data_IF_812742860328
#
_entry.id   IF_812742860328
#
_cell.length_a   1.000
_cell.length_b   1.000
_cell.length_c   1.000
_cell.angle_alpha   90.00
_cell.angle_beta   90.00
_cell.angle_gamma   90.00
#
_symmetry.space_group_name_H-M   'P 1'
#
loop_
_entity.id
_entity.type
_entity.pdbx_description
1 polymer ?
#
# COMPACT_ATOMS: atom_id res chain seq x y z
N UNK A 1 22.33 3.99 0.62
CA UNK A 1 21.68 4.85 1.58
C UNK A 1 21.93 3.93 2.94
N UNK A 2 22.14 5.15 3.74
CA UNK A 2 22.31 4.62 5.24
C UNK A 2 21.06 4.58 5.74
N UNK A 3 20.24 3.43 6.70
CA UNK A 3 19.26 3.30 7.64
C UNK A 3 18.73 4.66 8.23
N UNK A 4 19.78 5.48 8.38
CA UNK A 4 19.24 6.62 9.11
C UNK A 4 18.77 7.78 7.86
N UNK A 5 19.24 7.90 7.00
CA UNK A 5 18.87 8.81 5.62
C UNK A 5 17.42 8.46 5.22
N UNK A 6 17.48 6.81 5.01
CA UNK A 6 16.26 6.48 4.49
C UNK A 6 15.07 7.12 5.69
N UNK A 7 15.19 6.30 6.99
CA UNK A 7 14.10 6.94 7.75
C UNK A 7 14.22 8.22 7.87
N UNK A 8 14.83 8.73 7.63
CA UNK A 8 14.23 10.32 7.57
C UNK A 8 13.88 10.85 6.37
N UNK A 9 13.99 10.13 5.51
CA UNK A 9 13.22 10.28 3.88
C UNK A 9 11.80 10.18 3.90
N UNK A 10 11.26 8.56 4.73
CA UNK A 10 10.18 8.38 5.06
C UNK A 10 9.56 9.10 6.21
N UNK A 11 9.84 9.98 7.38
CA UNK A 11 9.50 10.54 7.48
C UNK A 11 8.90 12.09 7.27
N UNK A 12 9.92 12.71 6.26
CA UNK A 12 9.31 13.63 5.17
C UNK A 12 8.74 13.34 4.14
N UNK A 13 8.54 12.36 4.14
CA UNK A 13 7.26 12.22 2.96
C UNK A 13 6.20 11.76 3.79
N UNK A 14 6.23 11.80 4.80
CA UNK A 14 5.08 11.27 6.02
C UNK A 14 4.48 12.67 6.63
N UNK A 15 4.79 13.79 6.91
CA UNK A 15 4.86 15.02 7.09
C UNK A 15 4.28 15.23 6.05
N UNK A 16 4.78 15.65 4.92
CA UNK A 16 4.26 16.19 3.70
C UNK A 16 2.99 16.04 3.12
N UNK A 17 2.95 14.61 3.13
CA UNK A 17 1.29 13.97 3.15
C UNK A 17 0.46 14.45 4.18
N UNK A 18 1.18 15.02 5.35
CA UNK A 18 0.07 15.39 6.05
C UNK A 18 -0.06 16.83 5.92
N UNK A 19 0.62 17.36 5.39
CA UNK A 19 0.57 18.88 4.92
C UNK A 19 -0.06 19.35 4.06
N UNK A 20 -0.44 18.21 3.02
CA UNK A 20 -1.23 18.08 1.65
C UNK A 20 -2.31 18.02 2.15
N UNK A 21 -2.77 16.80 2.58
CA UNK A 21 -4.49 16.39 3.40
C UNK A 21 -5.01 17.44 4.24
N UNK A 22 -4.24 17.91 5.30
CA UNK A 22 -4.79 18.70 6.40
C UNK A 22 -5.66 19.21 6.11
N UNK A 23 -5.30 20.82 4.99
CA UNK A 23 -6.07 21.79 4.67
C UNK A 23 -7.44 21.30 4.24
N UNK A 24 -7.47 20.10 3.89
CA UNK A 24 -9.07 19.36 3.39
C UNK A 24 -10.00 18.69 4.33
N UNK A 25 -9.04 18.64 5.51
CA UNK A 25 -9.41 17.98 6.84
C UNK A 25 -11.13 18.31 6.82
N UNK A 26 -12.35 18.19 7.53
CA UNK A 26 -13.18 18.54 8.28
C UNK A 26 -13.64 17.51 9.26
N UNK A 27 -14.46 18.05 10.21
CA UNK A 27 -14.95 17.59 11.17
C UNK A 27 -15.65 15.84 10.95
N UNK A 28 -16.36 15.92 10.20
CA UNK A 28 -16.75 14.08 9.47
C UNK A 28 -16.04 13.42 8.69
N UNK A 29 -14.76 13.80 7.93
CA UNK A 29 -13.78 12.75 7.55
C UNK A 29 -13.46 12.01 7.76
N UNK A 30 -13.25 10.66 7.28
CA UNK A 30 -12.64 9.65 7.78
C UNK A 30 -11.51 9.37 6.57
N UNK A 31 -10.22 9.14 7.27
CA UNK A 31 -9.00 9.14 6.85
C UNK A 31 -8.52 7.74 6.69
N UNK A 32 -8.42 7.02 5.11
CA UNK A 32 -7.83 5.48 5.24
C UNK A 32 -6.67 5.35 5.27
N UNK A 33 -5.86 4.72 6.15
CA UNK A 33 -4.41 4.61 6.72
C UNK A 33 -3.91 3.32 6.25
N UNK A 34 -2.40 3.28 5.51
CA UNK A 34 -2.41 1.95 4.80
C UNK A 34 -1.22 1.19 6.06
N UNK A 35 -0.34 0.65 5.80
CA UNK A 35 0.57 -0.34 6.16
C UNK A 35 2.09 -0.35 5.75
N UNK A 36 2.64 -0.25 7.03
CA UNK A 36 4.46 0.10 6.76
C UNK A 36 5.03 0.73 7.71
N UNK A 37 6.09 0.91 7.80
CA UNK A 37 6.97 1.77 7.74
C UNK A 37 7.10 3.09 7.65
N UNK A 38 6.82 3.51 6.73
CA UNK A 38 6.59 5.37 5.96
C UNK A 38 5.33 5.36 6.46
N UNK A 39 4.20 4.90 6.79
CA UNK A 39 2.86 4.84 6.93
C UNK A 39 3.03 4.98 8.70
N UNK A 40 3.34 4.04 9.26
CA UNK A 40 3.84 4.18 10.60
C UNK A 40 4.18 5.81 11.41
N UNK A 41 5.17 6.56 10.53
CA UNK A 41 5.51 7.84 11.08
C UNK A 41 4.16 8.73 10.34
N UNK A 42 3.40 8.69 9.42
CA UNK A 42 2.37 9.27 8.81
C UNK A 42 1.15 9.09 9.88
N UNK A 43 1.37 7.55 10.41
CA UNK A 43 0.14 8.18 11.64
C UNK A 43 0.56 8.71 12.78
N UNK A 44 1.75 8.57 13.65
CA UNK A 44 2.28 9.10 14.45
C UNK A 44 2.13 11.14 13.95
N UNK A 45 2.28 11.65 12.74
CA UNK A 45 1.93 12.71 12.53
C UNK A 45 0.60 13.39 12.47
N UNK A 46 0.07 12.30 12.23
CA UNK A 46 -1.86 12.21 12.09
C UNK A 46 -2.64 12.64 13.35
N UNK A 47 -1.36 11.92 14.73
CA UNK A 47 -2.11 12.73 15.86
C UNK A 47 -1.82 13.68 16.37
N UNK A 48 -1.64 14.24 15.90
CA UNK A 48 -1.17 15.65 16.20
C UNK A 48 -2.52 16.85 15.56
N UNK A 49 -3.34 16.23 15.06
CA UNK A 49 -4.30 16.38 13.91
C UNK A 49 -5.53 15.65 14.13
N UNK A 50 -5.57 15.03 15.21
CA UNK A 50 -6.86 14.30 15.48
C UNK A 50 -8.47 14.80 15.65
N UNK A 51 -8.01 16.12 15.71
CA UNK A 51 -9.48 16.67 16.16
C UNK A 51 -10.03 17.29 14.78
N UNK A 52 -9.23 17.37 14.14
CA UNK A 52 -9.71 18.19 12.71
C UNK A 52 -10.62 16.71 11.83
N UNK A 53 -10.37 15.57 12.26
CA UNK A 53 -11.29 14.62 11.33
C UNK A 53 -11.84 13.78 12.38
N UNK A 54 -13.01 12.64 11.80
CA UNK A 54 -13.79 12.58 12.42
C UNK A 54 -13.40 10.78 13.16
N UNK A 55 -12.58 9.78 12.41
CA UNK A 55 -11.83 9.01 12.34
C UNK A 55 -11.09 7.83 11.36
N UNK A 56 -10.45 6.93 11.11
CA UNK A 56 -9.93 6.54 10.30
C UNK A 56 -10.41 4.94 10.13
N UNK A 57 -9.88 4.34 8.65
CA UNK A 57 -9.99 2.86 8.32
C UNK A 57 -8.94 2.85 8.09
N UNK A 58 -8.55 1.62 8.51
CA UNK A 58 -7.24 0.92 8.63
C UNK A 58 -7.29 -0.07 7.63
N UNK A 59 -5.94 -0.45 7.42
CA UNK A 59 -5.80 -1.51 5.89
C UNK A 59 -4.87 -2.83 6.82
N UNK A 60 -4.63 -2.93 8.12
CA UNK A 60 -4.23 -3.92 9.17
C UNK A 60 -4.24 -3.97 10.44
N UNK A 61 -4.17 -5.35 10.85
CA UNK A 61 -4.48 -5.03 12.55
C UNK A 61 -3.42 -4.17 13.32
N UNK A 62 -2.17 -4.51 12.71
CA UNK A 62 -0.96 -3.50 13.28
C UNK A 62 -1.55 -1.96 13.41
N UNK A 63 -1.74 -1.44 12.22
CA UNK A 63 -2.02 0.08 11.72
C UNK A 63 -3.07 0.45 12.61
N UNK A 64 -4.62 -0.52 12.70
CA UNK A 64 -5.27 -0.24 13.64
C UNK A 64 -4.82 -0.08 15.27
N UNK A 65 -4.01 -0.68 15.85
CA UNK A 65 -4.19 -0.71 17.28
C UNK A 65 -2.81 0.27 17.50
N UNK A 66 -1.72 1.27 16.27
CA UNK A 66 -1.06 1.83 16.23
C UNK A 66 -2.28 3.23 16.27
N UNK A 67 -3.01 3.27 15.92
CA UNK A 67 -3.92 4.50 15.49
C UNK A 67 -5.10 5.04 16.80
N UNK A 68 -5.26 3.91 17.35
CA UNK A 68 -5.84 3.44 18.49
C UNK A 68 -4.74 4.04 20.06
N UNK A 69 -3.71 3.67 20.00
CA UNK A 69 -2.74 3.62 20.75
C UNK A 69 -2.87 5.73 20.74
N UNK A 70 -2.61 6.21 19.83
CA UNK A 70 -2.60 7.64 19.53
C UNK A 70 -3.90 8.38 19.82
N UNK A 71 -5.25 7.59 20.36
CA UNK A 71 -6.38 8.11 20.48
C UNK A 71 -7.28 8.77 19.25
N UNK A 72 -6.58 7.83 18.04
CA UNK A 72 -7.46 8.42 16.97
C UNK A 72 -8.56 7.18 16.57
N UNK A 73 -9.85 7.23 17.01
CA UNK A 73 -11.47 5.91 16.74
C UNK A 73 -11.20 5.78 15.46
N UNK A 74 -11.04 4.18 14.94
CA UNK A 74 -10.90 3.30 14.26
C UNK A 74 -12.08 3.29 13.90
N UNK A 75 -12.71 3.45 12.65
CA UNK A 75 -14.13 2.52 11.96
C UNK A 75 -13.84 0.96 11.05
N UNK A 76 -14.81 0.38 11.06
CA UNK A 76 -14.93 -0.20 10.04
C UNK A 76 -15.06 0.20 8.98
N UNK A 77 -14.99 -0.10 7.55
CA UNK A 77 -15.16 0.08 6.32
C UNK A 77 -16.39 -0.14 6.10
N UNK A 78 -17.46 -1.27 6.13
CA UNK A 78 -18.55 -1.31 6.18
C UNK A 78 -19.88 -0.66 6.84
N UNK A 79 -18.94 0.56 7.39
CA UNK A 79 -19.64 1.44 8.24
C UNK A 79 -19.41 2.66 7.58
N UNK A 80 -18.62 2.93 6.27
CA UNK A 80 -18.21 4.35 6.01
C UNK A 80 -18.87 4.12 3.94
N UNK A 81 -19.39 5.18 3.91
CA UNK A 81 -19.76 5.05 2.55
C UNK A 81 -18.49 5.14 1.46
N UNK A 82 -17.66 6.39 2.22
CA UNK A 82 -16.76 7.01 0.84
C UNK A 82 -15.19 7.32 2.01
N UNK A 83 -14.16 7.36 1.34
CA UNK A 83 -13.16 8.20 2.14
C UNK A 83 -12.74 9.38 1.15
N UNK A 84 -12.44 10.43 1.74
CA UNK A 84 -11.72 11.27 1.18
C UNK A 84 -10.62 11.19 0.67
N UNK A 85 -9.26 10.95 1.46
CA UNK A 85 -8.24 10.47 1.32
C UNK A 85 -7.71 8.83 1.83
N UNK A 86 -6.99 8.05 1.12
CA UNK A 86 -6.53 7.21 1.69
C UNK A 86 -4.54 6.87 1.33
N UNK A 87 -3.85 7.40 2.16
CA UNK A 87 -2.56 7.50 2.69
C UNK A 87 -1.60 6.41 3.05
N UNK A 88 -0.72 5.89 1.95
CA UNK A 88 0.13 4.32 2.12
C UNK A 88 1.05 4.44 1.22
N UNK A 89 2.01 3.39 1.72
CA UNK A 89 3.08 3.26 1.62
C UNK A 89 3.04 2.19 -0.13
N UNK A 90 4.27 2.23 -0.83
CA UNK A 90 4.56 1.52 -1.68
C UNK A 90 5.86 0.73 -1.13
N UNK A 91 5.90 -1.08 -1.90
CA UNK A 91 7.45 -1.51 -2.35
C UNK A 91 8.07 -1.09 -3.31
N UNK A 92 7.31 -0.69 -4.80
CA UNK A 92 7.83 0.05 -5.46
C UNK A 92 6.89 1.03 -6.52
N UNK A 93 7.31 2.11 -7.30
CA UNK A 93 6.56 3.06 -7.96
C UNK A 93 7.14 3.57 -9.27
N UNK A 94 6.35 3.40 -10.65
CA UNK A 94 6.64 3.75 -11.61
C UNK A 94 6.35 5.01 -11.89
N UNK A 95 6.85 5.49 -12.95
CA UNK A 95 6.46 6.65 -13.67
C UNK A 95 5.09 7.00 -14.08
N UNK A 96 4.64 5.90 -13.75
CA UNK A 96 3.16 6.01 -14.20
C UNK A 96 1.77 6.02 -12.86
N UNK A 97 2.75 5.91 -11.34
CA UNK A 97 2.19 5.85 -10.01
C UNK A 97 1.69 4.49 -10.05
N UNK A 98 1.67 3.76 -10.97
CA UNK A 98 1.88 2.03 -10.31
C UNK A 98 2.44 1.71 -9.67
N UNK A 99 1.95 0.89 -8.50
CA UNK A 99 2.84 0.41 -7.58
C UNK A 99 3.04 -1.32 -7.43
N UNK A 100 4.20 -1.70 -6.99
CA UNK A 100 3.73 -3.13 -6.25
C UNK A 100 3.69 -2.76 -4.80
N UNK A 101 2.84 -3.56 -4.26
CA UNK A 101 2.62 -3.35 -2.51
C UNK A 101 2.57 -4.52 -1.97
N UNK A 102 2.56 -4.58 -0.72
CA UNK A 102 2.27 -6.43 0.29
C UNK A 102 3.22 -6.75 0.18
N UNK A 103 4.72 -5.61 0.57
CA UNK A 103 5.80 -6.71 1.45
C UNK A 103 5.06 -6.99 3.07
N UNK A 104 3.79 -5.87 3.62
CA UNK A 104 3.72 -6.18 5.40
C UNK A 104 2.38 -7.36 4.96
N UNK A 105 2.47 -7.78 3.69
CA UNK A 105 1.53 -9.22 3.92
C UNK A 105 -0.04 -8.37 4.09
N UNK A 106 -0.46 -7.10 3.78
CA UNK A 106 -1.65 -6.78 3.97
C UNK A 106 -2.24 -5.90 2.86
N UNK A 107 -1.71 -6.32 1.58
CA UNK A 107 -2.23 -6.11 0.14
C UNK A 107 -3.91 -5.70 -0.15
N UNK A 108 -4.13 -7.15 0.45
CA UNK A 108 -5.78 -7.32 -0.24
C UNK A 108 -6.49 -6.06 0.45
N UNK A 109 -6.68 -5.89 1.81
CA UNK A 109 -7.21 -4.56 2.76
C UNK A 109 -6.84 -2.94 2.31
N UNK A 110 -5.24 -3.22 1.83
CA UNK A 110 -4.79 -2.31 1.38
C UNK A 110 -5.47 -2.20 -0.03
N UNK A 111 -5.73 -2.44 -0.95
CA UNK A 111 -6.44 -2.58 -2.27
C UNK A 111 -8.09 -2.10 -2.03
N UNK A 112 -8.27 -2.88 -1.12
CA UNK A 112 -10.25 -2.60 -1.05
C UNK A 112 -10.11 -0.84 -0.23
N UNK A 113 -9.32 -0.68 0.79
CA UNK A 113 -9.24 0.72 1.01
C UNK A 113 -9.17 2.17 0.00
N UNK A 114 -8.03 1.45 -0.98
CA UNK A 114 -8.04 2.14 -2.28
C UNK A 114 -8.78 2.27 -3.05
N UNK A 115 -9.54 1.52 -3.43
CA UNK A 115 -10.67 1.07 -4.02
C UNK A 115 -11.71 2.37 -3.56
N UNK A 116 -12.50 2.37 -2.40
CA UNK A 116 -13.43 3.20 -1.69
C UNK A 116 -12.75 4.41 -1.58
N UNK A 117 -11.64 5.16 -1.74
CA UNK A 117 -11.54 6.02 -1.38
C UNK A 117 -10.78 7.04 -2.95
N UNK A 118 -11.41 8.27 -2.49
CA UNK A 118 -11.69 9.23 -3.81
C UNK A 118 -10.15 10.09 -4.11
N UNK A 119 -9.16 9.50 -3.13
CA UNK A 119 -7.95 10.10 -3.84
C UNK A 119 -6.65 8.93 -2.83
N UNK A 120 -6.00 8.41 -3.29
CA UNK A 120 -4.86 7.53 -3.15
C UNK A 120 -3.58 8.36 -2.73
N UNK A 121 -3.65 8.71 -2.00
CA UNK A 121 -1.92 9.42 -1.37
C UNK A 121 -0.67 8.52 -1.42
N UNK A 122 0.13 7.99 -2.51
CA UNK A 122 1.20 7.20 -1.88
C UNK A 122 2.68 8.00 -1.23
N UNK A 123 2.93 7.25 -0.28
CA UNK A 123 4.15 8.03 0.42
C UNK A 123 5.27 6.92 0.08
N UNK A 124 6.48 7.47 -0.44
CA UNK A 124 7.83 6.71 -0.42
C UNK A 124 9.36 7.45 -0.09
N UNK A 125 10.26 7.04 0.38
CA UNK A 125 11.23 7.38 0.29
C UNK A 125 11.96 6.86 -1.68
N UNK A 126 13.16 7.58 -2.09
CA UNK A 126 13.40 7.75 -3.26
C UNK A 126 13.39 6.38 -3.79
N UNK A 127 14.07 5.51 -3.13
CA UNK A 127 14.76 3.93 -3.59
C UNK A 127 13.87 3.19 -3.86
N UNK A 128 12.53 3.58 -3.77
CA UNK A 128 11.28 2.85 -4.34
C UNK A 128 10.60 3.43 -5.73
N UNK A 129 11.54 4.26 -6.01
CA UNK A 129 11.06 4.75 -7.65
C UNK A 129 12.05 3.77 -8.71
N UNK A 130 11.24 3.32 -9.05
CA UNK A 130 11.83 2.15 -10.34
C UNK A 130 11.36 2.26 -11.79
N UNK A 131 12.01 2.68 -13.10
CA UNK A 131 11.84 2.67 -14.30
C UNK A 131 10.46 1.48 -14.70
N UNK A 132 10.21 -0.02 -14.22
CA UNK A 132 9.82 -0.78 -14.62
C UNK A 132 9.91 -1.53 -13.25
N UNK A 133 8.74 -2.20 -13.06
CA UNK A 133 8.03 -2.69 -11.97
C UNK A 133 8.65 -4.43 -11.75
N UNK A 134 8.62 -4.81 -10.80
CA UNK A 134 9.29 -6.50 -10.40
C UNK A 134 10.62 -6.66 -10.21
N UNK A 135 11.16 -5.56 -9.59
CA UNK A 135 12.28 -5.34 -8.89
C UNK A 135 11.98 -5.91 -7.73
N UNK A 136 11.05 -5.40 -7.09
CA UNK A 136 10.79 -6.03 -5.82
C UNK A 136 9.66 -7.31 -6.43
N UNK A 137 9.89 -8.63 -5.46
CA UNK A 137 8.69 -9.82 -5.68
C UNK A 137 7.33 -9.30 -5.77
N UNK A 138 6.99 -9.82 -6.47
CA UNK A 138 5.30 -9.46 -6.59
C UNK A 138 4.56 -10.19 -5.55
N UNK A 139 3.89 -9.70 -4.33
CA UNK A 139 2.74 -10.56 -3.52
C UNK A 139 1.90 -11.22 -3.97
N UNK A 140 1.41 -12.06 -3.69
CA UNK A 140 0.18 -13.06 -4.08
C UNK A 140 -0.70 -13.57 -3.04
N UNK A 141 -1.72 -12.66 -2.41
CA UNK A 141 -2.50 -13.70 -1.99
C UNK A 141 -3.27 -14.30 -2.19
N UNK A 142 -3.63 -15.68 -1.87
CA UNK A 142 -3.72 -16.92 -2.14
C UNK A 142 -4.55 -17.80 -0.96
N UNK A 143 -5.73 -18.40 -1.33
CA UNK A 143 -6.52 -19.62 -0.11
C UNK A 143 -5.33 -21.11 0.12
N UNK A 144 -4.98 -20.54 1.39
CA UNK A 144 -3.96 -21.56 1.43
C UNK A 144 -4.62 -23.06 0.98
N UNK A 145 -6.18 -23.74 0.63
CA UNK A 145 -5.49 -24.85 -0.15
C UNK A 145 -4.98 -24.88 -2.11
N UNK A 146 -5.29 -23.49 -2.32
CA UNK A 146 -4.98 -23.27 -3.71
C UNK A 146 -3.70 -22.79 -4.04
N UNK A 147 -2.72 -22.97 -3.13
CA UNK A 147 -1.20 -22.24 -3.29
C UNK A 147 -0.07 -23.23 -4.15
N UNK A 148 -0.15 -24.21 -4.23
CA UNK A 148 0.62 -25.21 -4.92
C UNK A 148 -0.04 -25.10 -6.34
N UNK A 149 -1.18 -24.90 -6.77
CA UNK A 149 -1.93 -24.88 -7.59
C UNK A 149 -1.47 -23.12 -8.15
N UNK A 150 -1.82 -22.47 -7.52
CA UNK A 150 -1.61 -20.93 -8.20
C UNK A 150 0.34 -20.68 -8.25
N UNK A 151 0.90 -20.95 -7.61
CA UNK A 151 2.11 -21.00 -7.61
C UNK A 151 2.56 -21.91 -9.13
N UNK A 152 2.14 -22.71 -9.39
CA UNK A 152 1.93 -23.06 -10.66
C UNK A 152 1.82 -22.44 -12.32
N UNK A 153 0.73 -21.94 -11.62
CA UNK A 153 0.03 -20.73 -12.91
C UNK A 153 0.78 -19.62 -13.23
N UNK A 154 1.59 -18.96 -11.66
CA UNK A 154 2.11 -17.88 -11.37
C UNK A 154 3.88 -18.32 -12.23
N UNK A 155 3.84 -19.59 -12.14
CA UNK A 155 5.22 -19.82 -12.95
C UNK A 155 5.08 -19.80 -13.98
N UNK A 156 4.15 -20.47 -15.02
CA UNK A 156 3.63 -20.33 -16.33
C UNK A 156 3.37 -18.73 -17.15
N UNK A 157 3.51 -17.83 -16.05
CA UNK A 157 3.52 -16.36 -16.51
C UNK A 157 4.89 -16.16 -16.81
N UNK A 158 6.34 -17.10 -16.50
CA UNK A 158 7.38 -16.35 -15.83
C UNK A 158 8.00 -16.09 -14.55
N UNK A 159 7.28 -16.14 -14.01
CA UNK A 159 7.53 -15.83 -12.24
C UNK A 159 8.13 -16.78 -11.88
N UNK A 160 8.87 -16.85 -10.73
CA UNK A 160 9.77 -17.89 -9.58
C UNK A 160 8.75 -17.70 -8.48
N UNK A 161 7.60 -18.35 -8.09
CA UNK A 161 6.76 -18.26 -7.01
C UNK A 161 7.36 -18.61 -5.49
N UNK A 162 7.71 -17.77 -4.56
CA UNK A 162 8.32 -18.42 -3.60
C UNK A 162 6.71 -18.53 -2.37
N UNK A 163 6.94 -19.57 -1.35
CA UNK A 163 5.86 -19.27 -0.26
C UNK A 163 6.84 -18.84 1.01
N UNK A 164 6.05 -17.77 1.18
CA UNK A 164 6.41 -16.84 2.61
C UNK A 164 5.77 -17.12 3.78
N UNK A 165 6.75 -18.21 4.05
CA UNK A 165 6.88 -18.83 5.23
C UNK A 165 6.64 -18.79 6.66
N UNK A 166 5.98 -19.02 7.11
CA UNK A 166 5.31 -18.41 9.07
C UNK A 166 4.93 -16.82 8.72
N UNK A 167 4.05 -16.42 7.49
CA UNK A 167 3.23 -15.39 7.45
C UNK A 167 1.79 -16.16 6.73
N UNK A 168 0.85 -15.53 8.07
CA UNK A 168 -0.25 -15.95 7.38
C UNK A 168 -1.04 -14.29 7.75
N UNK A 169 -1.75 -13.69 6.59
CA UNK A 169 -2.31 -12.86 6.56
C UNK A 169 -3.50 -12.30 7.36
N UNK A 170 -3.94 -11.15 7.73
CA UNK A 170 -4.98 -10.63 8.45
C UNK A 170 -6.61 -11.29 8.03
N UNK A 171 -6.83 -11.41 6.46
CA UNK A 171 -7.25 -12.50 6.45
C UNK A 171 -7.76 -14.00 6.08
N UNK A 172 -6.44 -14.50 6.61
CA UNK A 172 -6.28 -16.39 6.97
C UNK A 172 -5.98 -16.67 6.02
N UNK A 173 -5.15 -16.36 4.70
CA UNK A 173 -4.63 -16.31 3.65
C UNK A 173 -2.98 -16.73 3.41
N UNK A 174 -2.25 -17.26 2.87
CA UNK A 174 -1.12 -16.97 2.85
C UNK A 174 -0.76 -16.15 1.56
N UNK A 175 1.01 -15.84 1.72
CA UNK A 175 1.55 -15.23 -0.07
C UNK A 175 2.59 -16.33 -0.57
N UNK A 176 2.49 -15.74 -1.76
CA UNK A 176 3.58 -16.44 -2.67
C UNK A 176 4.21 -15.34 -3.63
N UNK A 177 5.27 -14.94 -2.59
CA UNK A 177 6.36 -13.94 -3.26
C UNK A 177 6.92 -14.50 -5.13
N UNK A 178 6.32 -13.76 -5.81
CA UNK A 178 6.65 -13.34 -7.32
C UNK A 178 7.77 -13.12 -8.09
N UNK A 179 9.05 -13.89 -8.12
CA UNK A 179 10.01 -13.20 -7.80
C UNK A 179 10.48 -13.31 -9.44
N UNK A 180 11.48 -12.63 -10.45
CA UNK A 180 12.17 -12.64 -11.56
C UNK A 180 10.64 -11.73 -13.10
N UNK A 181 10.02 -11.45 -12.60
CA UNK A 181 8.60 -11.09 -13.25
C UNK A 181 9.44 -9.34 -13.56
N UNK A 182 9.39 -9.08 -14.91
CA UNK A 182 9.56 -8.13 -15.53
C UNK A 182 8.65 -7.65 -16.25
N UNK A 183 7.56 -6.87 -15.60
CA UNK A 183 6.61 -6.16 -15.44
C UNK A 183 6.42 -5.14 -16.11
N UNK A 184 6.22 -5.21 -17.95
CA UNK A 184 5.92 -4.41 -18.79
C UNK A 184 5.10 -3.89 -18.75
N UNK A 185 3.91 -4.74 -18.66
CA UNK A 185 2.52 -4.29 -18.60
C UNK A 185 1.87 -5.14 -17.76
N UNK A 186 1.48 -3.45 -16.01
CA UNK A 186 1.34 -4.17 -14.97
C UNK A 186 -0.27 -4.21 -15.07
N UNK A 187 -1.31 -3.24 -15.70
CA UNK A 187 -2.51 -3.38 -15.96
C UNK A 187 -3.04 -5.23 -16.28
N UNK A 188 -2.54 -4.91 -17.41
CA UNK A 188 -2.84 -6.84 -17.86
C UNK A 188 -2.36 -8.18 -16.64
N UNK A 189 -1.15 -7.76 -15.97
CA UNK A 189 -0.57 -8.32 -15.50
C UNK A 189 -1.71 -9.03 -14.05
N UNK A 190 -1.53 -7.55 -13.69
CA UNK A 190 -2.87 -7.64 -12.59
C UNK A 190 -4.26 -8.45 -12.72
N UNK A 191 -4.82 -8.44 -13.93
CA UNK A 191 -5.67 -8.59 -14.10
C UNK A 191 -6.02 -10.49 -14.68
N UNK A 192 -4.47 -10.43 -15.23
CA UNK A 192 -4.26 -12.12 -14.92
C UNK A 192 -4.25 -12.53 -14.06
N UNK A 193 -3.29 -12.35 -13.13
CA UNK A 193 -3.44 -12.71 -12.28
C UNK A 193 -4.69 -13.17 -11.21
N UNK A 194 -5.39 -12.16 -11.22
CA UNK A 194 -6.57 -11.90 -10.30
C UNK A 194 -7.62 -13.22 -11.14
N UNK A 195 -7.39 -13.48 -12.26
CA UNK A 195 -8.26 -14.30 -12.65
C UNK A 195 -7.86 -16.03 -12.06
N UNK A 196 -6.72 -15.92 -11.69
CA UNK A 196 -6.49 -17.47 -11.49
C UNK A 196 -7.45 -18.16 -10.35
N UNK A 197 -7.87 -18.99 -10.30
CA UNK A 197 -8.89 -19.55 -9.49
C UNK A 197 -8.48 -19.74 -8.24
N UNK A 198 -8.51 -19.24 -6.76
CA UNK A 198 -7.71 -19.27 -5.42
C UNK A 198 -6.74 -18.20 -5.71
N UNK A 199 -6.50 -17.43 -6.06
CA UNK A 199 -5.98 -15.70 -5.91
C UNK A 199 -7.35 -15.21 -5.23
N UNK A 200 -6.70 -14.49 -3.66
CA UNK A 200 -7.76 -13.51 -3.40
C UNK A 200 -7.03 -11.80 -4.22
N UNK A 201 -6.39 -11.68 -4.02
CA UNK A 201 -5.40 -10.33 -5.03
C UNK A 201 -3.93 -10.81 -5.00
N UNK A 202 -3.72 -9.28 -5.99
CA UNK A 202 -1.91 -9.20 -6.07
C UNK A 202 -1.76 -7.74 -5.62
N UNK A 203 -0.31 -7.87 -5.67
CA UNK A 203 0.07 -6.45 -4.88
C UNK A 203 0.56 -5.44 -5.80
N UNK A 204 0.12 -5.76 -7.66
CA UNK A 204 0.03 -4.75 -8.70
C UNK A 204 -0.43 -3.76 -8.08
N UNK A 205 -0.94 -2.39 -7.58
CA UNK A 205 -1.96 -1.44 -8.02
C UNK A 205 -1.70 -0.95 -9.17
N UNK A 206 -2.28 -1.22 -10.58
CA UNK A 206 -2.38 -0.37 -11.55
C UNK A 206 -3.50 -0.33 -12.36
N UNK A 207 -4.45 -0.98 -11.96
CA UNK A 207 -6.05 -0.46 -12.63
C UNK A 207 -6.62 0.27 -11.29
N UNK A 208 -5.89 0.39 -9.89
CA UNK A 208 -6.03 1.94 -8.99
C UNK A 208 -4.37 2.21 -8.64
N UNK A 209 -4.13 3.21 -9.58
CA UNK A 209 -2.58 3.31 -9.12
C UNK A 209 -2.83 4.84 -8.12
N UNK A 210 -1.81 5.55 -7.82
CA UNK A 210 -2.07 6.13 -6.77
C UNK A 210 -2.08 7.70 -7.74
N UNK A 211 -3.42 8.58 -7.21
CA UNK A 211 -3.39 9.63 -7.75
C UNK A 211 -2.31 10.52 -7.73
N UNK A 212 -1.68 10.59 -6.25
CA UNK A 212 -0.96 11.29 -5.65
C UNK A 212 0.77 10.11 -5.27
N UNK A 213 2.12 10.93 -5.57
CA UNK A 213 3.02 10.01 -5.05
C UNK A 213 3.64 11.35 -4.31
N UNK A 214 4.12 10.98 -3.18
CA UNK A 214 4.88 11.85 -2.52
C UNK A 214 6.08 10.99 -2.05
N UNK A 215 7.65 11.66 -2.32
CA UNK A 215 8.83 11.13 -2.63
C UNK A 215 9.67 11.93 -1.10
N UNK A 216 10.26 11.17 -0.55
CA UNK A 216 10.99 11.79 0.40
C UNK A 216 12.44 11.82 -0.14
N UNK A 217 13.36 12.42 -0.91
CA UNK A 217 14.42 12.10 -1.47
C UNK A 217 15.67 12.95 -0.53
N UNK A 218 16.99 12.81 -1.27
CA UNK A 218 17.78 13.22 -0.71
C UNK A 218 18.05 14.86 -0.76
N UNK A 219 17.04 15.54 -1.93
CA UNK A 219 17.15 16.63 -1.76
C UNK A 219 15.68 17.47 -1.40
N UNK A 220 15.48 16.52 -0.08
CA UNK A 220 13.81 17.60 0.15
C UNK A 220 12.58 16.51 -0.74
N UNK A 221 11.63 16.98 -0.40
CA UNK A 221 10.04 16.14 -1.14
C UNK A 221 9.51 16.72 -2.29
N UNK A 222 9.70 15.73 -3.11
CA UNK A 222 8.84 16.32 -4.35
C UNK A 222 7.30 15.40 -4.39
N UNK A 223 6.58 16.36 -5.37
CA UNK A 223 5.29 15.51 -5.33
C UNK A 223 4.74 15.14 -6.53
N UNK A 224 4.59 13.90 -7.09
CA UNK A 224 3.93 14.13 -8.43
C UNK A 224 2.78 13.52 -8.44
N UNK A 225 2.20 13.78 -9.70
CA UNK A 225 0.58 13.28 -10.05
C UNK A 225 0.46 12.52 -11.64
N UNK A 226 -0.53 11.97 -11.91
CA UNK A 226 -0.47 11.60 -13.14
C UNK A 226 -0.17 12.38 -14.23
N UNK A 227 -0.01 12.25 -15.55
CA UNK A 227 -0.04 13.08 -16.56
C UNK A 227 -0.94 13.52 -16.92
#
# INVERSE_FOLDING_TARGET
MSQTAQNQQKMDAAKAALAHIKPMLENNSIVGVGTGSTVNYFIDELASVKHLFRAAVSSSDESTQRLQDHGISVMDLNEVNELEFYVDGADESNTHLQLIKGGGAALTREKIVAAVARKFVCIVDESKLVGVLGGFALPVEVIPMARSYVARKLAGLGGMPEYRAGVVTDNGNHILDVHNLKILNPLDLEKTINNIVGVVSNGLFASRAADILIVGGTNGVTVKKPN
#
